data_IF_976323660040
#
_entry.id   IF_976323660040
#
_cell.length_a   1.000
_cell.length_b   1.000
_cell.length_c   1.000
_cell.angle_alpha   90.00
_cell.angle_beta   90.00
_cell.angle_gamma   90.00
#
_symmetry.space_group_name_H-M   'P 1'
#
loop_
_entity.id
_entity.type
_entity.pdbx_description
1 polymer ?
#
# COMPACT_ATOMS: atom_id res chain seq x y z
N UNK A 1 -2.43 -0.47 12.34
CA UNK A 1 -1.98 -1.63 11.62
C UNK A 1 -1.12 -1.44 10.78
N UNK A 2 0.51 -1.82 10.65
CA UNK A 2 1.36 -1.40 9.31
C UNK A 2 1.52 -2.65 8.17
N UNK A 3 1.22 -2.40 6.90
CA UNK A 3 1.69 -3.33 5.90
C UNK A 3 3.02 -2.85 5.44
N UNK A 4 4.36 -3.50 5.25
CA UNK A 4 5.26 -2.92 4.73
C UNK A 4 5.72 -3.27 3.61
N UNK A 5 6.15 -3.07 1.82
CA UNK A 5 6.23 -3.51 1.33
C UNK A 5 8.21 -3.15 0.34
N UNK A 6 8.64 -4.24 0.25
CA UNK A 6 10.00 -4.29 0.17
C UNK A 6 9.82 -4.23 -1.54
N UNK A 7 10.78 -3.55 -2.22
CA UNK A 7 11.10 -3.78 -3.53
C UNK A 7 12.43 -4.28 -3.65
N UNK A 8 13.01 -5.57 -4.36
CA UNK A 8 13.96 -6.15 -4.35
C UNK A 8 14.20 -6.52 -6.38
N UNK A 9 15.91 -6.52 -6.57
CA UNK A 9 16.99 -6.36 -5.98
C UNK A 9 17.36 -4.79 -5.82
N UNK A 10 18.18 -4.07 -5.73
CA UNK A 10 18.93 -3.58 -5.18
C UNK A 10 20.06 -2.48 -6.37
N UNK A 11 19.37 -1.61 -7.19
CA UNK A 11 20.23 -0.60 -7.95
C UNK A 11 19.99 0.95 -7.93
N UNK A 12 20.57 1.95 -7.08
CA UNK A 12 20.62 3.13 -7.48
C UNK A 12 19.70 4.30 -6.76
N UNK A 13 19.84 5.20 -6.39
CA UNK A 13 19.14 6.05 -4.90
C UNK A 13 18.12 7.08 -5.19
N UNK A 14 18.02 7.53 -6.38
CA UNK A 14 17.31 8.83 -6.16
C UNK A 14 16.11 8.43 -7.19
N UNK A 15 16.01 7.33 -8.41
CA UNK A 15 14.92 7.34 -9.19
C UNK A 15 14.15 6.52 -8.55
N UNK A 16 14.31 5.50 -7.47
CA UNK A 16 13.42 4.05 -6.95
C UNK A 16 12.94 5.04 -5.80
N UNK A 17 13.16 6.08 -4.95
CA UNK A 17 12.40 6.80 -4.43
C UNK A 17 10.79 7.35 -4.90
N UNK A 18 11.05 7.79 -6.38
CA UNK A 18 9.88 8.32 -7.26
C UNK A 18 9.10 6.98 -7.17
N UNK A 19 9.23 5.73 -7.72
CA UNK A 19 9.05 4.49 -8.07
C UNK A 19 8.49 4.02 -6.67
N UNK A 20 9.12 3.99 -5.62
CA UNK A 20 8.34 3.37 -4.07
C UNK A 20 7.15 4.42 -3.73
N UNK A 21 7.29 5.76 -3.66
CA UNK A 21 6.60 6.60 -3.47
C UNK A 21 4.89 6.47 -4.25
N UNK A 22 4.71 6.07 -5.89
CA UNK A 22 4.27 5.78 -6.61
C UNK A 22 3.26 4.50 -6.07
N UNK A 23 4.25 3.29 -5.86
CA UNK A 23 3.95 2.18 -5.47
C UNK A 23 3.05 2.15 -4.32
N UNK A 24 3.71 2.83 -3.51
CA UNK A 24 2.92 3.63 -1.92
C UNK A 24 1.67 3.93 -2.46
N UNK A 25 1.58 4.78 -3.53
CA UNK A 25 0.41 5.80 -3.43
C UNK A 25 -0.78 4.83 -4.30
N UNK A 26 -0.31 4.11 -4.95
CA UNK A 26 -1.20 2.71 -5.53
C UNK A 26 -1.94 1.28 -4.32
N UNK A 27 -1.01 1.56 -3.44
CA UNK A 27 -1.37 0.11 -2.30
C UNK A 27 -2.43 1.07 -1.48
N UNK A 28 -2.31 2.51 -1.47
CA UNK A 28 -2.80 3.56 -0.13
C UNK A 28 -4.24 3.37 -0.85
N UNK A 29 -4.09 3.81 -2.56
CA UNK A 29 -5.70 3.43 -2.52
C UNK A 29 -6.29 2.74 -2.94
N UNK A 30 -5.88 1.66 -3.40
CA UNK A 30 -6.91 0.42 -3.07
C UNK A 30 -7.16 -0.15 -1.79
N UNK A 31 -5.88 -0.03 -0.31
CA UNK A 31 -6.41 -0.39 0.56
C UNK A 31 -7.64 0.70 1.20
N UNK A 32 -7.49 2.33 0.68
CA UNK A 32 -8.99 2.78 1.19
C UNK A 32 -9.88 2.12 0.38
N UNK A 33 -10.31 1.94 -1.08
CA UNK A 33 -11.30 1.59 -1.55
C UNK A 33 -11.46 -0.18 -1.24
N UNK A 34 -10.90 -0.60 -0.33
CA UNK A 34 -10.87 -1.78 0.53
C UNK A 34 -11.55 -1.68 1.71
N UNK A 35 -11.23 -0.57 2.37
CA UNK A 35 -11.96 -0.53 3.60
C UNK A 35 -12.89 0.10 3.70
N UNK A 36 -13.58 -0.82 5.03
CA UNK A 36 -15.13 -0.65 5.03
C UNK A 36 -15.18 0.73 5.38
N UNK A 37 -15.90 1.91 5.24
CA UNK A 37 -15.95 3.28 5.47
C UNK A 37 -17.31 3.73 6.08
N UNK A 38 -17.30 4.11 7.11
CA UNK A 38 -18.63 4.25 7.67
C UNK A 38 -18.46 5.59 7.89
N UNK A 39 -17.69 6.20 8.06
CA UNK A 39 -17.24 7.95 8.28
C UNK A 39 -15.95 8.71 7.52
N UNK A 40 -15.48 8.15 6.80
CA UNK A 40 -14.18 8.70 6.34
C UNK A 40 -12.65 8.85 6.91
N UNK A 41 -12.95 8.07 8.26
CA UNK A 41 -11.76 8.86 9.09
C UNK A 41 -10.90 7.71 8.89
N UNK A 42 -11.00 6.32 8.03
CA UNK A 42 -10.08 5.08 7.82
C UNK A 42 -9.23 5.84 6.34
N UNK A 43 -9.74 6.49 5.81
CA UNK A 43 -9.38 7.03 4.70
C UNK A 43 -7.68 8.51 5.01
N UNK A 44 -8.46 9.27 6.01
CA UNK A 44 -7.47 9.92 6.43
C UNK A 44 -6.70 9.72 7.05
N UNK A 45 -6.64 8.69 7.45
CA UNK A 45 -5.30 7.64 8.47
C UNK A 45 -4.39 7.03 8.13
N UNK A 46 -4.32 6.50 6.54
CA UNK A 46 -3.49 6.27 5.67
C UNK A 46 -1.98 6.99 5.50
N UNK A 47 -1.53 6.28 6.01
CA UNK A 47 0.25 6.96 6.05
C UNK A 47 0.94 6.23 4.95
N UNK A 48 2.05 6.49 4.39
CA UNK A 48 3.03 5.92 3.45
C UNK A 48 4.17 6.43 3.96
N UNK A 49 5.28 5.58 4.44
CA UNK A 49 6.65 5.98 5.33
C UNK A 49 7.73 5.22 4.51
N UNK A 50 8.53 6.39 3.68
CA UNK A 50 9.79 5.71 3.37
C UNK A 50 10.32 5.24 4.44
N UNK A 51 10.79 3.86 4.25
CA UNK A 51 11.54 3.42 5.01
C UNK A 51 12.68 3.15 5.18
N UNK A 52 13.62 2.93 3.58
CA UNK A 52 14.71 3.13 3.24
C UNK A 52 14.59 3.20 1.70
N UNK A 53 15.78 3.46 1.02
CA UNK A 53 15.83 3.60 -0.44
C UNK A 53 15.46 2.17 -1.22
N UNK A 54 14.71 1.01 -0.69
CA UNK A 54 14.20 0.11 -1.31
C UNK A 54 13.11 -0.04 -0.87
N UNK A 55 12.60 0.02 0.33
CA UNK A 55 10.65 -0.17 0.87
C UNK A 55 10.30 1.06 1.30
N UNK A 56 8.60 0.78 1.32
CA UNK A 56 7.75 1.76 1.30
C UNK A 56 6.77 1.08 2.29
N UNK A 57 6.04 1.46 3.25
CA UNK A 57 5.18 1.24 4.00
C UNK A 57 3.81 1.66 3.85
N UNK A 58 3.31 1.33 4.11
CA UNK A 58 1.35 1.51 4.25
C UNK A 58 1.01 1.50 5.08
N UNK A 59 0.15 2.01 5.81
CA UNK A 59 -0.64 1.64 7.24
C UNK A 59 -1.35 3.04 7.50
N UNK A 60 -2.58 2.23 8.31
CA UNK A 60 -3.49 2.73 9.03
C UNK A 60 -3.21 3.17 10.57
N UNK A 61 -3.20 4.44 11.03
CA UNK A 61 -2.49 4.97 12.20
C UNK A 61 -3.81 4.81 13.13
N UNK A 62 -5.17 4.73 13.09
CA UNK A 62 -6.56 4.46 13.45
C UNK A 62 -6.84 2.87 15.04
N UNK A 63 -6.91 3.36 15.91
CA UNK A 63 -7.59 1.61 16.47
C UNK A 63 -9.09 1.32 15.32
N UNK A 64 -9.09 2.04 15.41
CA UNK A 64 -10.89 2.00 14.41
C UNK A 64 -10.28 0.84 13.62
N UNK A 65 -9.26 1.18 12.67
CA UNK A 65 -8.89 0.38 11.50
C UNK A 65 -8.22 -0.87 11.57
N UNK A 66 -7.75 -1.16 12.82
CA UNK A 66 -7.21 -2.57 13.75
C UNK A 66 -8.27 -3.57 13.94
N UNK A 67 -9.70 -2.88 14.52
CA UNK A 67 -11.22 -3.55 14.85
C UNK A 67 -11.97 -3.67 13.29
N UNK A 68 -11.68 -3.13 12.76
CA UNK A 68 -12.45 -3.32 11.14
C UNK A 68 -11.63 -4.14 10.42
N UNK A 69 -10.36 -4.40 10.45
CA UNK A 69 -8.99 -5.32 9.85
C UNK A 69 -9.73 -6.73 10.42
N UNK A 70 -9.91 -7.07 11.58
CA UNK A 70 -10.42 -8.36 11.95
C UNK A 70 -11.53 -8.51 12.73
N UNK A 71 -12.50 -8.16 12.95
CA UNK A 71 -13.46 -8.07 13.07
C UNK A 71 -14.23 -9.47 12.24
N UNK A 72 -14.58 -10.64 12.67
CA UNK A 72 -15.59 -11.34 12.70
C UNK A 72 -16.55 -11.05 12.71
N UNK A 73 -17.15 -10.25 13.37
CA UNK A 73 -18.47 -9.64 14.00
C UNK A 73 -19.67 -8.19 13.31
N UNK A 74 -18.29 -7.31 12.68
CA UNK A 74 -18.74 -7.00 11.59
C UNK A 74 -19.79 -7.12 10.50
N UNK A 75 -20.72 -6.73 10.06
CA UNK A 75 -20.79 -7.15 8.92
C UNK A 75 -20.10 -5.90 8.00
N UNK A 76 -19.13 -6.78 7.08
CA UNK A 76 -18.64 -5.24 6.21
C UNK A 76 -19.58 -5.42 4.75
N UNK A 77 -20.52 -4.61 5.05
CA UNK A 77 -21.87 -4.21 3.80
C UNK A 77 -21.05 -3.69 3.27
N UNK A 78 -20.17 -2.79 3.26
CA UNK A 78 -19.34 -2.04 2.66
C UNK A 78 -17.87 -2.11 2.44
N UNK A 79 -17.35 -3.32 2.88
CA UNK A 79 -15.43 -3.51 2.49
C UNK A 79 -15.45 -4.71 2.81
N UNK A 80 -13.88 -5.31 2.82
CA UNK A 80 -13.51 -6.56 3.22
C UNK A 80 -12.72 -6.95 4.55
N UNK A 81 -12.84 -7.75 4.83
CA UNK A 81 -12.04 -8.10 6.20
C UNK A 81 -10.44 -8.48 5.59
N UNK A 82 -9.20 -8.11 6.38
CA UNK A 82 -8.14 -7.97 5.82
C UNK A 82 -7.57 -7.41 4.55
N UNK A 83 -8.64 -6.19 4.53
CA UNK A 83 -8.65 -5.34 3.30
C UNK A 83 -6.90 -4.71 2.85
N UNK A 84 -6.05 -4.29 3.84
CA UNK A 84 -4.65 -4.26 3.76
C UNK A 84 -3.91 -5.65 2.57
N UNK A 85 -4.16 -6.76 3.12
CA UNK A 85 -4.04 -7.78 2.89
C UNK A 85 -4.29 -7.55 0.93
N UNK A 86 -5.81 -7.72 1.13
CA UNK A 86 -6.56 -8.17 -0.21
C UNK A 86 -5.69 -6.63 -0.94
N UNK A 87 -5.63 -5.55 -0.79
CA UNK A 87 -4.91 -4.54 -1.58
C UNK A 87 -3.53 -5.17 -1.77
N UNK A 88 -2.71 -5.77 -1.25
CA UNK A 88 -1.40 -5.84 -1.59
C UNK A 88 -1.36 -7.36 -2.53
N UNK A 89 -2.38 -7.96 -2.62
CA UNK A 89 -2.86 -9.05 -3.51
C UNK A 89 -2.79 -8.76 -4.87
N UNK A 90 -4.16 -7.76 -4.75
CA UNK A 90 -4.46 -6.71 -5.65
C UNK A 90 -3.98 -5.81 -6.31
N UNK A 91 -3.15 -5.49 -6.00
CA UNK A 91 -2.33 -3.78 -6.25
C UNK A 91 -1.03 -4.64 -6.65
N UNK A 92 -0.25 -5.51 -6.39
CA UNK A 92 1.19 -6.84 -6.83
C UNK A 92 1.22 -6.44 -8.69
N UNK A 93 0.55 -6.54 -9.01
CA UNK A 93 0.78 -6.62 -11.05
C UNK A 93 0.74 -5.22 -10.68
N UNK A 94 0.52 -4.06 -10.50
CA UNK A 94 0.61 -2.95 -10.80
C UNK A 94 2.04 -2.27 -10.40
N UNK A 95 1.82 -2.62 -9.10
CA UNK A 95 3.26 -2.47 -8.62
C UNK A 95 4.58 -3.10 -9.04
N UNK A 96 4.31 -4.24 -9.53
CA UNK A 96 5.07 -4.92 -10.27
C UNK A 96 5.88 -4.17 -11.84
N UNK A 97 4.96 -3.64 -12.76
CA UNK A 97 4.85 -2.65 -13.58
C UNK A 97 5.75 -1.39 -13.24
N UNK A 98 5.17 -0.71 -12.24
CA UNK A 98 5.87 0.60 -11.92
C UNK A 98 6.83 -0.12 -11.37
N UNK A 99 7.66 -0.39 -10.50
CA UNK A 99 8.70 -1.37 -10.38
C UNK A 99 9.81 -1.53 -11.67
N UNK A 100 9.40 -2.43 -12.47
CA UNK A 100 9.13 -2.93 -13.78
C UNK A 100 10.19 -1.33 -14.63
N UNK A 101 9.04 -0.92 -15.03
CA UNK A 101 9.06 0.53 -15.92
C UNK A 101 10.29 1.37 -15.18
N UNK A 102 10.45 1.49 -14.11
CA UNK A 102 11.65 2.56 -13.60
C UNK A 102 12.72 2.06 -13.86
N UNK A 103 13.06 0.64 -13.69
CA UNK A 103 14.28 -0.60 -13.77
C UNK A 103 14.27 -0.10 -15.60
N UNK A 104 13.50 -0.22 -16.18
CA UNK A 104 13.74 -0.59 -18.05
C UNK A 104 14.46 1.14 -17.94
N UNK A 105 13.70 2.37 -17.52
CA UNK A 105 14.15 3.36 -17.43
C UNK A 105 15.97 3.65 -16.97
N UNK A 106 16.27 2.98 -16.51
CA UNK A 106 17.71 3.14 -15.19
C UNK A 106 18.63 2.80 -16.17
N UNK A 107 18.35 1.59 -16.96
CA UNK A 107 18.86 0.83 -17.96
C UNK A 107 18.86 1.71 -19.13
N UNK A 108 17.92 2.62 -19.78
CA UNK A 108 18.25 3.40 -20.90
C UNK A 108 17.57 2.60 -22.12
N UNK A 109 16.84 1.99 -21.49
CA UNK A 109 15.40 1.32 -22.60
C UNK A 109 14.35 2.08 -22.26
#
# INVERSE_FOLDING_TARGET
MPVSFRAWPSFGGGRRRRALRRAGEVLADEAKALSPDETGALDESVREDLLDDDSIRVSFNTEYAVRQHYSKKNRHDNGERLFLLKATETAAPRIEQILADEIRRSLGR
#
